data_IF_338394670992
#
_entry.id   IF_338394670992
#
_cell.length_a   1.000
_cell.length_b   1.000
_cell.length_c   1.000
_cell.angle_alpha   90.00
_cell.angle_beta   90.00
_cell.angle_gamma   90.00
#
_symmetry.space_group_name_H-M   'P 1'
#
loop_
_entity.id
_entity.type
_entity.pdbx_description
1 polymer ?
#
# COMPACT_ATOMS: atom_id res chain seq x y z
N UNK A 1 4.79 -3.15 -12.00
CA UNK A 1 4.58 -2.00 -11.95
C UNK A 1 3.67 -0.95 -13.04
N UNK A 2 3.04 -1.96 -14.06
CA UNK A 2 2.45 -1.21 -14.65
C UNK A 2 1.22 -0.74 -14.44
N UNK A 3 0.10 -1.61 -12.93
CA UNK A 3 -0.69 -0.96 -12.63
C UNK A 3 -0.76 0.14 -11.80
N UNK A 4 0.49 0.73 -11.26
CA UNK A 4 0.43 1.73 -10.77
C UNK A 4 0.20 3.13 -11.33
N UNK A 5 1.37 3.07 -13.05
CA UNK A 5 1.42 3.68 -13.80
C UNK A 5 0.00 3.97 -14.81
N UNK A 6 -0.80 2.88 -14.92
CA UNK A 6 -1.89 3.27 -15.69
C UNK A 6 -3.17 4.25 -14.78
N UNK A 7 -2.93 3.69 -13.83
CA UNK A 7 -4.02 4.77 -12.32
C UNK A 7 -3.54 5.51 -12.31
N UNK A 8 -2.14 6.19 -12.31
CA UNK A 8 -2.16 7.50 -11.50
C UNK A 8 -2.03 8.61 -13.03
N UNK A 9 -2.53 7.92 -13.70
CA UNK A 9 -2.30 8.85 -15.11
C UNK A 9 -4.33 9.47 -15.36
N UNK A 10 -4.83 8.39 -14.86
CA UNK A 10 -6.46 8.22 -15.23
C UNK A 10 -7.31 8.03 -14.09
N UNK A 11 -7.16 8.02 -12.90
CA UNK A 11 -8.01 7.84 -11.48
C UNK A 11 -7.05 7.34 -10.17
N UNK A 12 -8.07 7.38 -8.93
CA UNK A 12 -7.18 7.04 -7.81
C UNK A 12 -7.20 5.31 -7.71
N UNK A 13 -6.15 5.18 -7.04
CA UNK A 13 -5.79 3.73 -6.14
C UNK A 13 -6.44 4.04 -4.82
N UNK A 14 -6.82 3.23 -4.31
CA UNK A 14 -7.39 3.01 -2.94
C UNK A 14 -6.62 1.30 -2.89
N UNK A 15 -5.57 1.40 -1.95
CA UNK A 15 -5.01 0.33 -0.93
C UNK A 15 -5.32 0.37 0.42
N UNK A 16 -5.91 -0.89 0.72
CA UNK A 16 -5.95 -1.74 2.15
C UNK A 16 -5.03 -2.54 1.99
N UNK A 17 -4.25 -2.25 3.64
CA UNK A 17 -3.57 -3.19 4.26
C UNK A 17 -3.41 -3.17 5.75
N UNK A 18 -3.27 -4.52 6.02
CA UNK A 18 -2.99 -4.82 7.60
C UNK A 18 -1.18 -4.32 7.77
N UNK A 19 -0.84 -4.21 6.89
CA UNK A 19 1.07 -4.33 7.33
C UNK A 19 0.99 -2.51 6.93
N UNK A 20 2.31 -1.86 7.67
CA UNK A 20 2.95 -0.85 7.11
C UNK A 20 3.82 -0.86 5.71
N UNK A 21 3.94 0.33 5.38
CA UNK A 21 5.52 0.34 4.42
C UNK A 21 6.42 -0.24 4.30
N UNK A 22 6.91 -0.19 5.46
CA UNK A 22 8.25 -0.63 6.16
C UNK A 22 8.05 -2.67 5.91
N UNK A 23 6.90 -3.08 6.26
CA UNK A 23 6.68 -4.35 6.17
C UNK A 23 6.46 -4.93 4.90
N UNK A 24 5.85 -4.33 4.14
CA UNK A 24 5.37 -4.47 2.86
C UNK A 24 7.25 -4.11 2.09
N UNK A 25 7.92 -3.89 2.15
CA UNK A 25 9.04 -3.86 1.88
C UNK A 25 9.89 -5.27 1.80
N UNK A 26 10.01 -5.39 3.13
CA UNK A 26 10.83 -6.99 3.38
C UNK A 26 9.81 -7.75 2.38
N UNK A 27 8.40 -7.62 2.61
CA UNK A 27 7.68 -9.09 2.24
C UNK A 27 8.22 -8.68 0.75
N UNK A 28 7.96 -8.28 0.06
CA UNK A 28 8.13 -8.02 -1.67
C UNK A 28 9.65 -8.39 -1.92
N UNK A 29 10.36 -8.92 -0.96
CA UNK A 29 11.86 -9.57 -0.92
C UNK A 29 12.89 -8.67 -1.00
N UNK A 30 12.66 -7.47 -0.42
CA UNK A 30 13.50 -5.96 -0.70
C UNK A 30 13.97 -5.44 -1.83
N UNK A 31 15.45 -5.22 -1.82
CA UNK A 31 15.97 -4.74 -2.95
C UNK A 31 15.13 -3.43 -3.79
N UNK A 32 16.10 -3.09 -4.97
CA UNK A 32 15.67 -2.31 -5.69
C UNK A 32 14.33 -2.61 -5.90
N UNK A 33 13.77 -3.74 -6.25
CA UNK A 33 12.40 -3.61 -7.24
C UNK A 33 11.40 -3.19 -6.36
N UNK A 34 11.57 -3.95 -4.95
CA UNK A 34 10.58 -2.97 -3.13
C UNK A 34 10.35 -2.23 -3.46
N UNK A 35 11.63 -0.98 -3.27
CA UNK A 35 11.78 0.30 -3.23
C UNK A 35 10.88 1.05 -4.29
N UNK A 36 11.05 0.48 -5.45
CA UNK A 36 10.74 1.01 -6.92
C UNK A 36 9.29 0.80 -6.52
N UNK A 37 8.34 0.13 -6.15
CA UNK A 37 7.34 -0.28 -5.77
C UNK A 37 6.78 0.28 -4.65
N UNK A 38 7.29 0.63 -3.38
CA UNK A 38 6.84 1.34 -2.44
C UNK A 38 6.76 2.79 -2.90
N UNK A 39 7.92 3.29 -3.64
CA UNK A 39 8.07 4.93 -4.00
C UNK A 39 6.69 4.94 -4.83
N UNK A 40 6.22 4.28 -5.64
CA UNK A 40 5.06 4.13 -6.66
C UNK A 40 3.68 4.73 -5.74
N UNK A 41 3.73 3.53 -4.81
CA UNK A 41 2.38 2.99 -3.92
C UNK A 41 2.05 4.10 -3.37
N UNK A 42 3.34 4.76 -2.45
CA UNK A 42 3.78 5.99 -1.45
C UNK A 42 3.36 7.11 -2.08
N UNK A 43 4.00 7.41 -3.46
CA UNK A 43 3.75 8.91 -4.00
C UNK A 43 2.84 9.48 -4.29
N UNK A 44 2.46 10.67 -3.45
CA UNK A 44 1.27 10.70 -3.61
C UNK A 44 -0.01 10.61 -2.96
N UNK A 45 0.20 9.51 -2.23
CA UNK A 45 -0.74 9.01 -1.59
C UNK A 45 -1.37 10.14 -0.05
N UNK A 46 -2.46 9.47 0.44
CA UNK A 46 -2.88 9.49 2.30
C UNK A 46 -2.66 8.47 2.58
N UNK A 47 -2.37 8.60 3.72
CA UNK A 47 -1.82 7.16 4.56
C UNK A 47 -3.21 7.37 5.66
N UNK A 48 -4.05 6.57 5.77
CA UNK A 48 -4.78 6.22 7.12
C UNK A 48 -4.24 5.30 7.68
N UNK A 49 -4.51 5.17 8.66
CA UNK A 49 -4.26 4.65 9.64
C UNK A 49 -5.20 3.99 10.29
N UNK A 50 -5.82 2.60 10.33
CA UNK A 50 -7.41 1.96 11.18
C UNK A 50 -7.21 1.57 12.30
N UNK A 51 -7.65 2.02 13.88
CA UNK A 51 -7.48 1.55 14.81
C UNK A 51 -8.58 0.75 15.14
N UNK A 52 -8.62 -0.33 16.51
CA UNK A 52 -10.03 -0.31 16.76
C UNK A 52 -10.14 -1.93 16.74
N UNK A 53 -10.74 -2.63 17.31
CA UNK A 53 -11.11 -4.26 17.48
C UNK A 53 -11.82 -4.71 16.10
N UNK A 54 -11.39 -5.95 16.30
CA UNK A 54 -12.20 -6.11 14.90
C UNK A 54 -13.05 -6.74 14.83
N UNK A 55 -14.46 -5.73 13.98
CA UNK A 55 -15.50 -5.95 13.65
C UNK A 55 -16.15 -7.70 13.51
N UNK A 56 -15.22 -8.35 12.85
CA UNK A 56 -15.59 -9.85 13.18
C UNK A 56 -16.12 -10.09 14.33
N UNK A 57 -15.86 -10.25 15.52
CA UNK A 57 -16.06 -10.50 16.94
C UNK A 57 -16.98 -9.94 17.56
N UNK A 58 -18.12 -9.06 16.80
CA UNK A 58 -19.00 -8.32 17.39
C UNK A 58 -20.43 -9.19 16.72
N UNK A 59 -19.61 -10.39 16.18
CA UNK A 59 -21.19 -11.12 15.34
C UNK A 59 -20.63 -12.92 16.19
#
# INVERSE_FOLDING_TARGET
>A
MEIFEIRSREKSLILCSQMTSVEWHKKLGGGAIADTILDRAVSKSYKIFLEGESLRKIK
#
